data_IF_210414518351
#
_entry.id   IF_210414518351
#
_cell.length_a   1.000
_cell.length_b   1.000
_cell.length_c   1.000
_cell.angle_alpha   90.00
_cell.angle_beta   90.00
_cell.angle_gamma   90.00
#
_symmetry.space_group_name_H-M   'P 1'
#
loop_
_entity.id
_entity.type
_entity.pdbx_description
1 polymer ?
#
# COMPACT_ATOMS: atom_id res chain seq x y z
N UNK A 1 -9.13 26.28 -0.29
CA UNK A 1 -8.66 26.56 1.48
C UNK A 1 -9.00 25.26 2.10
N UNK A 2 -10.06 23.94 2.09
CA UNK A 2 -9.73 23.16 2.51
C UNK A 2 -8.53 22.51 2.45
N UNK A 3 -7.92 22.27 1.65
CA UNK A 3 -6.82 21.44 1.08
C UNK A 3 -5.40 21.58 1.30
N UNK A 4 -4.96 22.86 1.67
CA UNK A 4 -4.26 23.56 2.44
C UNK A 4 -4.44 23.59 4.17
N UNK A 5 -5.73 23.30 4.20
CA UNK A 5 -5.67 23.35 6.07
C UNK A 5 -5.74 21.83 5.92
N UNK A 6 -5.86 21.42 5.29
CA UNK A 6 -5.76 19.52 5.53
C UNK A 6 -4.39 18.95 5.66
N UNK A 7 -3.36 19.71 4.79
CA UNK A 7 -2.35 18.93 4.30
C UNK A 7 -1.36 19.94 4.78
N UNK A 8 -1.60 20.75 5.27
CA UNK A 8 -0.89 22.22 5.86
C UNK A 8 0.37 22.32 4.45
N UNK A 9 0.88 23.98 4.78
CA UNK A 9 2.27 24.44 4.35
C UNK A 9 3.49 23.25 4.15
N UNK A 10 3.88 22.76 5.53
CA UNK A 10 4.91 21.88 5.46
C UNK A 10 4.48 20.81 4.23
N UNK A 11 3.32 20.08 3.73
CA UNK A 11 3.30 18.99 3.02
C UNK A 11 3.32 20.03 1.98
N UNK A 12 2.66 20.97 1.43
CA UNK A 12 2.94 21.39 0.28
C UNK A 12 4.31 21.49 -0.01
N UNK A 13 4.79 22.92 0.63
CA UNK A 13 6.77 22.55 0.33
C UNK A 13 7.17 21.21 0.06
N UNK A 14 6.88 20.29 1.12
CA UNK A 14 7.52 18.89 0.60
C UNK A 14 7.14 18.47 -0.66
N UNK A 15 6.09 18.70 -1.03
CA UNK A 15 5.43 17.52 -2.02
C UNK A 15 6.06 18.46 -3.21
N UNK A 16 5.51 19.71 -3.18
CA UNK A 16 6.56 20.88 -4.04
C UNK A 16 7.62 20.55 -4.45
N UNK A 17 8.70 20.48 -3.58
CA UNK A 17 9.88 20.18 -3.72
C UNK A 17 10.85 18.66 -4.05
N UNK A 18 9.86 17.98 -4.22
CA UNK A 18 9.76 16.19 -4.48
C UNK A 18 9.79 16.34 -5.90
N UNK A 19 8.52 17.26 -5.94
CA UNK A 19 8.06 17.47 -7.46
C UNK A 19 9.55 17.95 -8.27
N UNK A 20 9.72 19.31 -7.76
CA UNK A 20 10.49 20.18 -8.51
C UNK A 20 11.68 19.19 -9.09
N UNK A 21 12.07 18.70 -7.80
CA UNK A 21 13.46 17.63 -7.82
C UNK A 21 13.36 16.62 -8.57
N UNK A 22 11.67 15.72 -9.01
CA UNK A 22 11.86 14.92 -9.74
C UNK A 22 11.65 15.45 -11.31
N UNK A 23 11.28 16.76 -11.45
CA UNK A 23 11.23 17.34 -12.86
C UNK A 23 12.33 17.55 -13.47
N UNK A 24 13.50 18.27 -12.84
CA UNK A 24 15.14 18.43 -13.10
C UNK A 24 15.25 17.17 -13.38
N UNK A 25 15.43 15.83 -12.62
CA UNK A 25 15.94 14.92 -12.80
C UNK A 25 15.16 14.47 -14.51
N UNK A 26 13.89 13.93 -14.03
CA UNK A 26 13.55 13.66 -15.32
C UNK A 26 13.49 14.44 -17.02
N UNK A 27 13.96 15.86 -16.78
CA UNK A 27 14.59 16.36 -17.70
C UNK A 27 16.02 15.88 -18.25
N UNK A 28 16.87 16.01 -17.11
CA UNK A 28 18.18 16.34 -17.36
C UNK A 28 18.43 14.34 -18.13
N UNK A 29 17.59 13.46 -17.42
CA UNK A 29 17.57 11.65 -17.85
C UNK A 29 16.87 11.98 -19.43
N UNK A 30 15.97 12.74 -19.63
CA UNK A 30 15.17 12.46 -20.27
C UNK A 30 14.30 11.47 -20.67
N UNK A 31 13.76 11.42 -19.31
CA UNK A 31 12.43 10.20 -18.85
C UNK A 31 11.38 11.06 -19.39
N UNK A 32 11.01 12.40 -19.25
CA UNK A 32 10.06 12.78 -19.28
C UNK A 32 9.56 12.63 -21.36
N UNK A 33 10.75 13.21 -22.16
CA UNK A 33 10.36 12.63 -23.32
C UNK A 33 10.43 11.10 -24.01
N UNK A 34 11.29 10.17 -23.30
CA UNK A 34 11.37 8.77 -24.01
C UNK A 34 11.10 7.82 -23.27
N UNK A 35 10.29 7.88 -22.08
CA UNK A 35 10.31 7.03 -20.79
C UNK A 35 9.19 6.85 -19.97
N UNK A 36 8.60 7.93 -20.17
CA UNK A 36 6.94 8.57 -19.45
C UNK A 36 6.87 7.40 -18.24
N UNK A 37 6.36 6.53 -18.48
CA UNK A 37 6.19 5.81 -17.36
C UNK A 37 7.27 5.40 -16.24
N UNK A 38 8.55 5.98 -16.42
CA UNK A 38 9.64 5.70 -15.56
C UNK A 38 9.90 7.08 -14.81
N UNK A 39 8.98 8.15 -15.55
CA UNK A 39 9.12 9.99 -15.01
C UNK A 39 8.84 9.35 -13.51
N UNK A 40 9.68 10.43 -12.83
CA UNK A 40 8.62 10.04 -11.25
C UNK A 40 8.19 11.47 -10.77
N UNK A 41 8.34 12.78 -11.79
CA UNK A 41 7.34 13.98 -11.98
C UNK A 41 5.78 13.35 -12.43
N UNK A 42 5.76 12.07 -13.39
CA UNK A 42 4.06 11.67 -13.53
C UNK A 42 3.87 10.41 -12.42
N UNK A 43 4.56 10.20 -12.24
CA UNK A 43 4.05 9.50 -10.38
C UNK A 43 3.44 10.52 -9.54
N UNK A 44 4.66 11.69 -9.73
CA UNK A 44 3.95 12.79 -8.22
C UNK A 44 2.81 13.44 -8.95
N UNK A 45 2.15 13.74 -9.98
CA UNK A 45 1.79 14.29 -10.62
C UNK A 45 0.06 13.16 -10.81
N UNK A 46 0.19 12.13 -10.97
CA UNK A 46 -0.68 11.04 -10.84
C UNK A 46 -1.37 10.34 -9.32
N UNK A 47 -0.60 10.71 -8.20
CA UNK A 47 -0.55 10.89 -6.95
C UNK A 47 -1.48 12.20 -6.47
N UNK A 48 -1.16 13.20 -7.28
CA UNK A 48 -2.24 14.60 -6.79
C UNK A 48 -3.70 13.88 -7.82
N UNK A 49 -3.91 13.89 -8.99
CA UNK A 49 -4.66 13.25 -9.60
C UNK A 49 -5.71 12.45 -8.84
N UNK A 50 -5.08 11.18 -9.33
CA UNK A 50 -5.51 10.01 -8.56
C UNK A 50 -5.86 9.91 -7.14
N UNK A 51 -5.52 10.27 -6.28
CA UNK A 51 -5.17 10.16 -4.83
C UNK A 51 -5.87 11.52 -4.08
N UNK A 52 -5.35 12.54 -3.91
CA UNK A 52 -5.90 13.81 -3.51
C UNK A 52 -6.62 14.41 -4.36
N UNK A 53 -7.07 14.85 -5.10
CA UNK A 53 -8.29 15.05 -5.78
C UNK A 53 -9.45 14.30 -5.52
N UNK A 54 -9.27 13.16 -5.72
CA UNK A 54 -10.95 12.10 -5.27
C UNK A 54 -11.13 12.29 -3.59
N UNK A 55 -9.71 12.09 -3.24
CA UNK A 55 -10.02 12.25 -1.67
C UNK A 55 -10.62 13.45 -1.30
N UNK A 56 -10.25 14.68 -1.65
CA UNK A 56 -10.89 16.44 -1.79
C UNK A 56 -12.11 15.87 -1.97
N UNK A 57 -12.80 15.63 -3.05
CA UNK A 57 -14.11 15.05 -3.78
C UNK A 57 -14.72 14.70 -2.70
N UNK A 58 -14.69 13.20 -2.31
CA UNK A 58 -15.65 12.76 -1.47
C UNK A 58 -15.34 13.07 -0.16
N UNK A 59 -14.71 14.12 0.42
CA UNK A 59 -14.61 14.57 1.58
C UNK A 59 -15.39 15.62 1.47
N UNK A 60 -15.43 16.57 0.68
CA UNK A 60 -16.09 17.82 0.63
C UNK A 60 -17.91 17.55 0.29
N UNK A 61 -17.96 16.72 -0.69
CA UNK A 61 -18.87 16.36 -1.28
C UNK A 61 -19.93 15.45 -0.59
N UNK A 62 -19.20 14.30 0.04
CA UNK A 62 -20.07 12.71 0.54
C UNK A 62 -20.03 13.22 2.03
N UNK A 63 -18.39 12.94 2.62
CA UNK A 63 -17.99 12.34 3.88
C UNK A 63 -18.56 13.71 4.77
N UNK A 64 -17.93 15.04 4.50
CA UNK A 64 -17.79 15.99 5.14
C UNK A 64 -17.89 16.13 6.44
N UNK A 65 -16.50 15.46 6.76
CA UNK A 65 -16.19 15.07 8.44
C UNK A 65 -16.73 14.01 9.26
N UNK A 66 -17.81 13.20 8.77
CA UNK A 66 -18.73 12.66 9.31
C UNK A 66 -17.87 10.88 9.45
N UNK A 67 -17.19 10.70 10.71
CA UNK A 67 -16.69 9.13 10.56
C UNK A 67 -17.71 8.29 10.59
N UNK A 68 -19.16 8.57 10.57
CA UNK A 68 -19.89 7.26 10.74
C UNK A 68 -20.37 6.86 8.85
N UNK A 69 -20.44 8.51 8.07
CA UNK A 69 -20.16 7.99 6.78
C UNK A 69 -19.04 7.20 6.02
N UNK A 70 -17.46 7.77 6.66
CA UNK A 70 -16.85 7.21 6.60
C UNK A 70 -16.26 5.71 6.48
N UNK A 71 -17.08 5.42 7.60
CA UNK A 71 -16.74 4.13 8.34
C UNK A 71 -17.59 2.80 7.25
N UNK A 72 -18.93 3.49 6.96
CA UNK A 72 -20.36 3.27 5.83
C UNK A 72 -19.47 3.37 4.19
N UNK A 73 -19.10 4.17 3.94
CA UNK A 73 -18.29 3.98 2.44
C UNK A 73 -17.28 3.23 2.23
N UNK A 74 -16.22 3.08 3.51
CA UNK A 74 -15.36 2.11 3.54
C UNK A 74 -15.95 0.87 3.26
N UNK A 75 -16.55 0.20 4.59
CA UNK A 75 -17.44 -1.28 4.94
C UNK A 75 -17.79 -1.40 3.20
N UNK A 76 -18.85 -0.64 2.86
CA UNK A 76 -19.61 -0.85 1.26
C UNK A 76 -18.50 -1.50 0.09
N UNK A 77 -17.05 -0.31 0.13
CA UNK A 77 -16.38 -0.24 -0.67
C UNK A 77 -15.75 -2.13 -0.34
N UNK A 78 -15.57 -2.24 0.72
CA UNK A 78 -14.53 -3.69 1.02
C UNK A 78 -15.68 -5.07 1.04
N UNK A 79 -16.66 -4.92 0.94
CA UNK A 79 -17.64 -5.83 1.36
C UNK A 79 -18.09 -5.81 -0.63
N UNK A 80 -18.12 -4.55 -1.26
CA UNK A 80 -18.14 -5.00 -2.60
C UNK A 80 -16.82 -5.77 -3.40
N UNK A 81 -15.68 -5.28 -3.20
CA UNK A 81 -14.80 -6.31 -3.19
C UNK A 81 -14.66 -7.51 -2.88
N UNK A 82 -15.18 -7.64 -1.90
CA UNK A 82 -14.97 -9.08 -1.12
C UNK A 82 -16.09 -10.04 -2.30
N UNK A 83 -17.23 -9.10 -2.32
CA UNK A 83 -18.15 -9.93 -3.33
C UNK A 83 -17.29 -10.41 -4.52
N UNK A 84 -17.04 -9.35 -5.25
CA UNK A 84 -16.33 -9.88 -6.85
C UNK A 84 -15.32 -10.78 -6.61
N UNK A 85 -14.30 -10.57 -5.23
CA UNK A 85 -13.23 -11.69 -4.73
C UNK A 85 -14.18 -12.83 -4.83
N UNK A 86 -14.81 -13.33 -4.26
CA UNK A 86 -15.76 -14.89 -3.98
C UNK A 86 -16.16 -14.84 -5.77
N UNK A 87 -16.60 -14.39 -6.42
CA UNK A 87 -17.53 -14.33 -8.03
C UNK A 87 -15.96 -14.71 -8.70
N UNK A 88 -15.23 -13.94 -8.55
CA UNK A 88 -14.07 -14.31 -9.21
C UNK A 88 -13.18 -15.63 -8.92
N UNK A 89 -13.08 -15.78 -7.83
CA UNK A 89 -12.47 -16.88 -7.48
C UNK A 89 -12.88 -18.00 -7.66
N UNK A 90 -14.14 -18.47 -7.41
CA UNK A 90 -14.88 -19.75 -8.07
C UNK A 90 -15.35 -19.93 -9.38
N UNK A 91 -15.21 -18.65 -10.10
CA UNK A 91 -15.50 -18.83 -11.44
C UNK A 91 -14.22 -17.90 -12.48
N UNK A 92 -13.59 -18.32 -12.83
CA UNK A 92 -12.55 -17.68 -13.28
C UNK A 92 -12.83 -16.62 -14.53
N UNK A 93 -13.85 -17.38 -15.59
CA UNK A 93 -14.34 -16.31 -16.99
C UNK A 93 -14.58 -15.22 -16.46
N UNK A 94 -15.45 -14.94 -15.04
CA UNK A 94 -15.67 -13.65 -14.35
C UNK A 94 -14.63 -12.52 -14.37
N UNK A 95 -13.77 -13.34 -13.92
CA UNK A 95 -11.76 -12.18 -14.18
C UNK A 95 -12.17 -11.84 -15.64
N UNK A 96 -12.13 -12.65 -16.79
CA UNK A 96 -11.72 -11.72 -18.24
C UNK A 96 -13.12 -10.76 -18.26
N UNK A 97 -13.96 -10.72 -17.87
CA UNK A 97 -15.65 -10.09 -18.25
C UNK A 97 -15.47 -8.65 -17.28
N UNK A 98 -15.27 -9.18 -16.09
CA UNK A 98 -14.85 -7.82 -15.35
C UNK A 98 -13.75 -6.41 -15.68
N UNK A 99 -12.71 -7.25 -15.58
CA UNK A 99 -11.24 -7.11 -16.07
C UNK A 99 -11.65 -6.16 -17.33
N UNK A 100 -12.23 -6.71 -18.42
CA UNK A 100 -12.12 -6.49 -20.07
C UNK A 100 -13.33 -5.07 -19.86
N UNK A 101 -14.46 -4.84 -19.00
CA UNK A 101 -15.09 -3.89 -18.75
C UNK A 101 -14.18 -2.53 -17.86
N UNK A 102 -13.13 -3.07 -17.48
CA UNK A 102 -12.47 -2.46 -16.41
C UNK A 102 -11.23 -1.45 -17.52
N UNK A 103 -10.92 -2.43 -19.00
CA UNK A 103 -10.15 -1.87 -19.44
C UNK A 103 -8.80 -2.34 -19.17
N UNK A 104 -8.44 -3.16 -18.48
CA UNK A 104 -7.92 -3.94 -17.33
C UNK A 104 -7.13 -5.62 -17.89
N UNK A 105 -7.94 -5.83 -19.60
CA UNK A 105 -7.60 -7.06 -19.84
C UNK A 105 -6.17 -7.42 -20.00
N UNK A 106 -4.82 -6.74 -19.80
CA UNK A 106 -3.80 -7.33 -19.64
C UNK A 106 -3.52 -7.15 -18.48
N UNK A 107 -4.05 -7.20 -17.24
CA UNK A 107 -3.80 -7.38 -15.68
C UNK A 107 -2.81 -8.51 -15.38
N UNK A 108 -1.86 -8.01 -15.17
CA UNK A 108 -1.20 -9.46 -14.22
C UNK A 108 -2.01 -10.46 -13.39
N UNK A 109 -3.55 -10.46 -13.44
CA UNK A 109 -4.17 -11.24 -13.14
C UNK A 109 -4.37 -12.22 -13.94
N UNK A 110 -4.81 -11.94 -15.12
CA UNK A 110 -5.28 -12.20 -16.23
C UNK A 110 -3.88 -12.94 -17.20
N UNK A 111 -2.83 -12.61 -17.11
CA UNK A 111 -1.91 -12.63 -17.98
C UNK A 111 -1.13 -14.18 -17.30
N UNK A 112 -0.91 -13.69 -16.45
CA UNK A 112 -0.22 -15.24 -15.72
C UNK A 112 -1.25 -16.49 -14.95
N UNK A 113 -1.38 -17.20 -15.58
CA UNK A 113 -1.71 -18.25 -15.34
C UNK A 113 -2.14 -18.68 -13.99
N UNK A 114 -1.34 -18.43 -12.97
CA UNK A 114 -1.15 -18.89 -11.51
C UNK A 114 -2.43 -17.97 -11.14
N UNK A 115 -2.53 -16.55 -11.48
CA UNK A 115 -2.92 -15.91 -10.75
C UNK A 115 -4.31 -15.62 -10.95
N UNK A 116 -4.55 -16.61 -12.27
CA UNK A 116 -5.98 -16.38 -13.10
C UNK A 116 -6.72 -17.36 -12.20
N UNK A 117 -6.13 -18.69 -12.26
CA UNK A 117 -6.46 -19.90 -11.32
C UNK A 117 -6.53 -19.77 -9.27
N UNK A 118 -5.75 -19.07 -8.90
CA UNK A 118 -5.18 -19.31 -7.50
C UNK A 118 -5.86 -17.67 -6.60
N UNK A 119 -6.52 -16.78 -7.76
CA UNK A 119 -6.82 -15.48 -6.81
C UNK A 119 -7.87 -14.73 -7.33
N UNK A 120 -8.10 -13.63 -6.17
CA UNK A 120 -9.56 -13.68 -6.21
C UNK A 120 -9.35 -12.00 -6.98
N UNK A 121 -10.78 -11.18 -7.31
CA UNK A 121 -10.82 -10.31 -7.54
C UNK A 121 -9.94 -8.98 -7.53
N UNK A 122 -9.10 -8.37 -8.02
CA UNK A 122 -8.50 -6.65 -7.57
C UNK A 122 -8.14 -5.96 -8.51
N UNK A 123 -7.88 -4.68 -8.28
CA UNK A 123 -7.00 -3.95 -9.38
C UNK A 123 -5.81 -3.92 -9.72
N UNK A 124 -5.43 -4.25 -10.43
CA UNK A 124 -3.43 -3.46 -10.38
C UNK A 124 -2.69 -4.30 -9.92
N UNK A 125 -1.04 -3.88 -10.57
CA UNK A 125 -0.17 -5.01 -9.75
C UNK A 125 -0.39 -4.11 -7.96
N UNK A 126 -1.03 -3.37 -7.82
CA UNK A 126 -1.30 -3.24 -6.48
C UNK A 126 -2.01 -4.33 -5.61
N UNK A 127 -2.54 -5.01 -5.87
CA UNK A 127 -3.52 -6.27 -5.23
C UNK A 127 -2.20 -7.32 -5.07
N UNK A 128 -1.24 -7.16 -5.28
CA UNK A 128 -0.22 -7.82 -4.45
C UNK A 128 0.51 -7.54 -3.74
N UNK A 129 0.30 -6.39 -3.50
CA UNK A 129 0.83 -5.28 -2.34
C UNK A 129 0.46 -4.42 -1.44
N UNK A 130 -0.08 -3.60 -2.05
CA UNK A 130 -0.55 -2.16 -1.32
C UNK A 130 -1.95 -2.19 -0.71
N UNK A 131 -3.14 -3.04 -2.00
CA UNK A 131 -4.31 -2.96 -1.41
C UNK A 131 -5.03 -3.83 -0.62
N UNK A 132 -4.11 -4.96 -0.69
CA UNK A 132 -4.85 -5.71 0.18
C UNK A 132 -3.99 -5.84 1.57
N UNK A 133 -3.08 -5.02 1.50
CA UNK A 133 -2.36 -4.66 3.11
C UNK A 133 -3.06 -3.54 3.72
N UNK A 134 -3.73 -2.76 2.94
CA UNK A 134 -4.23 -1.35 3.29
C UNK A 134 -5.65 -1.81 3.89
N UNK A 135 -6.66 -2.94 3.21
CA UNK A 135 -7.57 -3.20 3.40
C UNK A 135 -7.47 -3.85 4.61
N UNK A 136 -6.60 -4.73 4.94
CA UNK A 136 -6.29 -5.38 6.32
C UNK A 136 -6.04 -4.38 7.39
N UNK A 137 -5.20 -3.59 7.39
CA UNK A 137 -4.96 -2.64 8.03
C UNK A 137 -6.05 -1.44 8.49
N UNK A 138 -6.80 -1.19 7.56
CA UNK A 138 -7.72 -0.17 7.63
C UNK A 138 -9.29 -0.91 8.57
N UNK A 139 -9.38 -1.96 7.91
CA UNK A 139 -10.24 -3.27 8.34
C UNK A 139 -9.69 -3.55 10.52
N UNK A 140 -8.94 -3.38 10.78
CA UNK A 140 -8.84 -3.60 11.92
C UNK A 140 -8.34 -2.38 12.70
N UNK A 141 -7.75 -1.14 12.36
CA UNK A 141 -8.18 0.04 13.06
C UNK A 141 -9.10 0.34 13.17
N UNK A 142 -9.88 0.30 12.67
CA UNK A 142 -11.52 1.01 12.32
C UNK A 142 -12.61 0.27 12.70
N UNK A 143 -12.72 -1.32 12.22
CA UNK A 143 -14.09 -1.95 12.61
C UNK A 143 -13.87 -2.78 13.92
N UNK A 144 -14.94 -2.38 14.64
CA UNK A 144 -14.67 -3.11 16.09
C UNK A 144 -15.54 -4.22 15.73
N UNK A 145 -16.14 -4.49 14.24
CA UNK A 145 -16.98 -5.88 14.42
C UNK A 145 -16.26 -7.28 13.62
N UNK A 146 -16.26 -8.44 14.32
CA UNK A 146 -15.45 -9.16 14.19
C UNK A 146 -15.24 -9.85 13.35
N UNK A 147 -16.80 -10.59 12.44
CA UNK A 147 -17.52 -11.15 11.32
C UNK A 147 -16.92 -10.59 10.26
N UNK A 148 -17.02 -9.09 9.79
CA UNK A 148 -16.47 -8.67 8.65
C UNK A 148 -15.02 -8.34 8.67
N UNK A 149 -14.52 -8.26 9.45
CA UNK A 149 -12.69 -8.51 9.83
C UNK A 149 -12.75 -9.38 9.63
N UNK A 150 -12.92 -10.70 9.80
CA UNK A 150 -12.54 -12.37 9.05
C UNK A 150 -12.71 -12.28 7.95
N UNK A 151 -14.09 -12.16 7.01
CA UNK A 151 -14.41 -12.64 5.63
C UNK A 151 -13.16 -11.43 5.21
N UNK A 152 -12.81 -10.39 5.41
CA UNK A 152 -11.79 -9.41 4.48
C UNK A 152 -10.36 -9.71 4.42
N UNK A 153 -9.96 -10.06 6.36
CA UNK A 153 -8.81 -10.74 6.48
C UNK A 153 -8.44 -12.08 5.88
N UNK A 154 -9.86 -12.82 5.92
CA UNK A 154 -9.37 -13.96 4.78
C UNK A 154 -8.89 -13.87 3.24
N UNK A 155 -10.30 -13.35 2.67
CA UNK A 155 -9.96 -13.07 0.91
C UNK A 155 -8.40 -12.04 1.00
N UNK A 156 -7.90 -11.42 1.74
CA UNK A 156 -6.90 -10.40 1.60
C UNK A 156 -5.78 -11.86 1.63
N UNK A 157 -5.52 -12.17 2.40
CA UNK A 157 -4.79 -13.59 2.69
C UNK A 157 -3.75 -14.44 1.55
N UNK A 158 -5.09 -14.57 0.61
CA UNK A 158 -4.87 -15.41 -0.58
C UNK A 158 -4.33 -14.46 -2.16
N UNK A 159 -4.41 -13.14 -1.66
CA UNK A 159 -4.15 -12.15 -2.38
C UNK A 159 -2.54 -11.37 -2.35
N UNK A 160 -1.96 -11.59 -0.92
CA UNK A 160 -1.07 -10.75 -0.87
C UNK A 160 -0.29 -11.29 0.76
N UNK A 161 0.72 -12.04 0.86
CA UNK A 161 1.88 -12.41 1.88
C UNK A 161 1.53 -11.59 2.71
N UNK A 162 2.13 -9.57 2.20
CA UNK A 162 2.11 -8.73 3.07
C UNK A 162 0.56 -8.93 4.39
N UNK A 163 -0.13 -8.95 3.87
CA UNK A 163 -1.41 -8.95 4.76
C UNK A 163 -0.73 -9.90 5.88
N UNK A 164 0.15 -10.85 6.55
CA UNK A 164 0.48 -11.65 7.67
C UNK A 164 0.98 -9.74 8.04
N UNK A 165 1.89 -9.39 7.83
CA UNK A 165 2.43 -8.08 8.60
C UNK A 165 1.45 -6.71 8.96
N UNK A 166 0.11 -6.81 7.90
CA UNK A 166 -1.08 -5.70 8.20
C UNK A 166 -1.46 -6.39 9.06
N UNK A 167 -1.86 -7.72 9.80
CA UNK A 167 -2.31 -8.14 10.89
C UNK A 167 -1.73 -8.05 11.87
N UNK A 168 -0.48 -7.88 11.97
CA UNK A 168 0.11 -7.98 13.20
C UNK A 168 0.04 -6.06 13.51
N UNK A 169 0.52 -5.46 12.52
CA UNK A 169 0.22 -3.71 12.93
C UNK A 169 -1.22 -3.65 13.18
N UNK A 170 -2.06 -4.23 12.37
CA UNK A 170 -3.78 -3.54 12.72
C UNK A 170 -3.83 -4.49 13.98
N UNK A 171 -3.27 -5.25 14.62
CA UNK A 171 -3.63 -5.88 16.16
C UNK A 171 -2.59 -5.28 17.11
N UNK A 172 -1.49 -4.92 16.90
CA UNK A 172 -0.91 -3.57 17.50
C UNK A 172 -1.40 -2.53 18.32
N UNK A 173 -2.15 -1.57 16.71
CA UNK A 173 -3.76 -0.86 17.12
C UNK A 173 -4.62 -0.77 18.24
N UNK A 174 -4.93 -2.01 18.17
CA UNK A 174 -6.40 -2.46 18.86
C UNK A 174 -5.95 -3.17 20.25
N UNK A 175 -4.13 -3.68 20.64
CA UNK A 175 -4.24 -3.77 22.30
C UNK A 175 -3.55 -2.79 23.08
N UNK A 176 -4.73 -2.97 24.35
CA UNK A 176 -3.60 -2.74 25.90
C UNK A 176 -3.55 -3.83 25.72
N UNK A 177 -1.93 -3.33 26.43
CA UNK A 177 -1.03 -4.71 27.12
C UNK A 177 -1.63 -6.28 27.66
N UNK A 178 -2.34 -6.24 27.96
CA UNK A 178 -3.30 -7.65 28.59
C UNK A 178 -3.77 -8.21 27.34
N UNK A 179 -3.79 -7.80 26.07
CA UNK A 179 -4.37 -8.73 25.28
C UNK A 179 -3.23 -9.19 24.13
N UNK A 180 -2.10 -8.22 24.18
CA UNK A 180 -1.05 -8.94 23.14
C UNK A 180 -0.51 -10.24 23.49
N UNK A 181 -0.45 -10.69 24.66
CA UNK A 181 -0.28 -11.50 25.32
C UNK A 181 -0.93 -12.66 24.62
N UNK A 182 -2.45 -12.64 24.88
CA UNK A 182 -3.79 -13.47 24.44
C UNK A 182 -3.46 -13.25 22.69
N UNK A 183 -3.10 -12.72 22.08
CA UNK A 183 -2.68 -12.80 20.56
C UNK A 183 -1.41 -13.38 20.00
N UNK A 184 -0.23 -13.19 20.75
CA UNK A 184 1.04 -13.93 21.40
C UNK A 184 0.63 -14.90 21.02
N UNK A 185 -0.20 -15.96 21.83
CA UNK A 185 -0.59 -17.00 22.19
C UNK A 185 -1.68 -17.77 20.60
N UNK A 186 -2.36 -16.55 20.53
CA UNK A 186 -3.04 -17.47 19.05
C UNK A 186 -2.30 -17.66 17.73
N UNK A 187 -1.08 -16.42 17.75
CA UNK A 187 -0.52 -16.37 16.75
C UNK A 187 0.78 -17.95 16.83
N UNK A 188 1.21 -18.06 18.08
CA UNK A 188 1.72 -19.33 18.22
C UNK A 188 0.85 -20.66 18.28
N UNK A 189 -0.96 -20.63 18.88
CA UNK A 189 -1.72 -21.56 17.77
C UNK A 189 -1.62 -21.96 16.54
N UNK A 190 -1.45 -20.44 15.65
CA UNK A 190 -1.95 -20.67 14.56
C UNK A 190 -0.54 -21.01 13.79
N UNK A 191 0.60 -20.74 14.37
CA UNK A 191 1.72 -21.53 13.43
C UNK A 191 1.76 -22.83 13.93
N UNK A 192 1.30 -22.94 15.01
CA UNK A 192 1.43 -24.71 15.35
C UNK A 192 0.14 -25.22 14.80
N UNK A 193 -0.43 -24.68 14.09
CA UNK A 193 -1.85 -25.16 12.78
C UNK A 193 -1.25 -25.28 11.82
N UNK A 194 -0.56 -24.16 11.70
CA UNK A 194 0.54 -24.54 10.28
C UNK A 194 1.50 -25.42 9.95
N UNK A 195 2.04 -25.75 11.20
CA UNK A 195 3.33 -26.64 10.83
C UNK A 195 2.18 -27.79 10.93
N UNK A 196 1.14 -28.28 11.69
CA UNK A 196 0.39 -29.32 11.11
C UNK A 196 -0.37 -29.78 10.04
N UNK A 197 -0.45 -29.01 9.50
CA UNK A 197 -1.11 -28.54 7.70
C UNK A 197 0.02 -28.72 7.17
N UNK A 198 1.20 -28.10 7.34
CA UNK A 198 2.42 -29.02 6.66
C UNK A 198 2.93 -29.97 6.91
N UNK A 199 2.63 -30.99 7.90
CA UNK A 199 3.12 -31.66 8.08
C UNK A 199 2.30 -32.99 7.56
N UNK A 200 1.34 -32.42 7.56
CA UNK A 200 -0.24 -33.76 6.80
C UNK A 200 -1.07 -33.04 5.51
N UNK A 201 -1.08 -31.76 5.06
CA UNK A 201 -2.29 -31.80 3.78
C UNK A 201 -1.41 -30.46 3.14
N UNK A 202 -0.06 -30.50 3.20
CA UNK A 202 0.40 -29.59 2.14
C UNK A 202 0.07 -29.87 0.41
N UNK A 203 -0.63 -31.11 -0.05
CA UNK A 203 -1.06 -30.84 -1.36
C UNK A 203 -2.59 -30.58 -1.17
N UNK A 204 -3.30 -30.54 -0.50
CA UNK A 204 -4.27 -29.67 -0.34
C UNK A 204 -4.62 -27.69 -0.05
N UNK A 205 -3.21 -27.38 0.24
CA UNK A 205 -3.49 -26.08 0.24
C UNK A 205 -2.97 -25.33 -1.01
N UNK A 206 -3.34 -24.15 -1.26
CA UNK A 206 -3.06 -23.25 -2.30
C UNK A 206 -1.39 -23.53 -2.72
N UNK A 207 -1.41 -23.63 -3.51
CA UNK A 207 0.14 -24.11 -4.40
C UNK A 207 0.62 -22.67 -3.59
N UNK A 208 0.83 -21.71 -3.69
CA UNK A 208 1.68 -20.45 -3.16
C UNK A 208 1.65 -20.52 -1.53
N UNK A 209 0.83 -20.89 -0.54
CA UNK A 209 1.24 -21.23 0.38
C UNK A 209 2.06 -22.87 0.89
N UNK A 210 1.65 -23.72 -0.21
CA UNK A 210 2.61 -24.71 -0.19
C UNK A 210 4.22 -24.38 -0.95
N UNK A 211 4.35 -24.13 -1.61
CA UNK A 211 5.32 -23.17 -2.15
C UNK A 211 6.41 -22.42 -0.92
N UNK A 212 5.47 -21.22 -0.32
CA UNK A 212 5.78 -21.03 1.03
C UNK A 212 6.58 -21.40 2.63
N UNK A 213 5.64 -22.90 2.16
CA UNK A 213 6.03 -23.44 3.84
C UNK A 213 7.22 -24.59 2.66
N UNK A 214 6.94 -25.05 1.62
CA UNK A 214 8.03 -25.79 1.16
C UNK A 214 9.64 -25.44 1.18
N UNK A 215 9.67 -24.08 1.24
CA UNK A 215 10.81 -23.42 1.19
C UNK A 215 11.33 -23.01 2.89
N UNK A 216 10.61 -23.98 3.91
CA UNK A 216 10.68 -23.70 5.14
C UNK A 216 10.18 -21.81 5.65
N UNK A 217 9.69 -21.49 4.72
CA UNK A 217 9.07 -20.29 5.20
C UNK A 217 10.22 -18.92 4.82
N UNK A 218 11.15 -19.39 3.80
CA UNK A 218 12.62 -19.06 3.48
C UNK A 218 12.80 -18.08 2.01
N UNK A 219 11.84 -18.47 1.19
CA UNK A 219 11.48 -17.96 0.08
C UNK A 219 10.99 -16.39 -0.33
N UNK A 220 10.21 -16.31 0.78
CA UNK A 220 9.81 -14.54 0.77
C UNK A 220 11.23 -13.51 1.23
N UNK A 221 11.86 -14.61 2.11
CA UNK A 221 12.63 -13.95 3.47
C UNK A 221 14.54 -13.74 1.83
N UNK A 222 14.75 -14.81 1.50
CA UNK A 222 15.37 -14.75 0.45
C UNK A 222 15.75 -14.00 -0.77
N UNK A 223 14.00 -13.71 -1.32
CA UNK A 223 13.66 -12.80 -2.37
C UNK A 223 14.16 -11.14 -2.27
N UNK A 224 13.88 -11.31 -0.68
CA UNK A 224 14.13 -9.93 -0.24
C UNK A 224 15.38 -9.53 0.49
N UNK A 225 16.41 -10.32 -0.06
CA UNK A 225 17.61 -10.55 0.25
C UNK A 225 18.83 -10.29 -0.72
N UNK A 226 18.36 -11.26 -1.91
CA UNK A 226 18.77 -10.92 -2.83
C UNK A 226 18.99 -9.66 -3.97
N UNK A 227 17.20 -9.66 -4.03
CA UNK A 227 17.39 -7.98 -4.52
C UNK A 227 17.86 -6.60 -3.82
N UNK A 228 17.82 -7.30 -2.83
CA UNK A 228 17.80 -5.81 -1.76
C UNK A 228 19.15 -4.98 -1.78
N UNK A 229 20.42 -5.55 -2.26
CA UNK A 229 21.30 -4.38 -2.20
C UNK A 229 21.93 -3.92 -3.60
N UNK A 230 21.48 -3.83 -4.27
CA UNK A 230 21.89 -2.57 -5.52
C UNK A 230 22.03 -1.71 -6.09
N UNK A 231 23.41 -0.84 -6.06
CA UNK A 231 23.52 0.66 -5.91
C UNK A 231 24.41 0.73 -6.91
N UNK A 232 24.20 1.74 -7.93
CA UNK A 232 24.50 1.79 -9.47
C UNK A 232 25.04 3.28 -9.16
N UNK A 233 25.00 4.07 -7.73
CA UNK A 233 25.65 5.56 -8.23
C UNK A 233 27.80 5.41 -8.01
N UNK A 234 28.11 5.83 -8.83
CA UNK A 234 29.52 5.80 -9.45
C UNK A 234 30.41 6.38 -7.86
N UNK A 235 29.92 7.85 -7.66
CA UNK A 235 30.55 8.46 -6.29
C UNK A 235 29.52 8.96 -5.41
N UNK A 236 30.03 9.82 -4.39
CA UNK A 236 29.25 10.04 -3.27
C UNK A 236 28.11 11.64 -3.63
N UNK A 237 28.83 11.70 -4.41
CA UNK A 237 27.59 12.93 -4.88
C UNK A 237 26.05 12.50 -5.93
N UNK A 238 26.68 11.26 -6.36
CA UNK A 238 25.24 10.31 -6.57
C UNK A 238 24.92 9.82 -5.87
N UNK A 239 25.47 9.55 -4.86
CA UNK A 239 24.86 8.58 -3.77
C UNK A 239 23.65 9.71 -3.04
N UNK A 240 24.64 11.05 -2.99
CA UNK A 240 23.62 11.91 -2.29
C UNK A 240 22.15 12.13 -2.71
N UNK A 241 22.15 12.64 -4.46
CA UNK A 241 21.06 13.13 -5.20
C UNK A 241 21.20 11.99 -6.14
N UNK A 242 21.71 10.86 -6.15
CA UNK A 242 20.76 10.02 -7.62
C UNK A 242 21.53 9.62 -8.40
N UNK A 243 21.51 9.05 -9.78
CA UNK A 243 22.22 9.26 -11.13
C UNK A 243 20.86 9.11 -12.01
N UNK A 244 20.35 8.99 -11.33
CA UNK A 244 18.47 9.52 -12.65
C UNK A 244 17.71 8.03 -12.85
N UNK A 245 18.49 6.91 -12.26
CA UNK A 245 18.27 5.79 -12.88
C UNK A 245 17.09 4.72 -12.36
N UNK A 246 15.97 4.51 -13.21
CA UNK A 246 14.89 4.09 -12.56
C UNK A 246 15.14 2.35 -12.82
N UNK A 247 15.16 1.67 -11.85
CA UNK A 247 16.04 0.50 -12.04
C UNK A 247 14.93 -0.92 -11.93
N UNK A 248 13.57 -0.81 -12.48
CA UNK A 248 12.76 -1.55 -12.86
C UNK A 248 12.44 -2.23 -14.12
N UNK A 249 13.56 -2.40 -14.65
CA UNK A 249 13.96 -2.99 -15.76
C UNK A 249 13.85 -4.42 -16.19
N UNK A 250 12.97 -5.27 -17.07
CA UNK A 250 12.92 -6.32 -17.50
C UNK A 250 13.91 -6.79 -18.12
N UNK A 251 15.12 -6.25 -17.89
CA UNK A 251 16.20 -6.41 -18.88
C UNK A 251 17.95 -6.59 -18.36
N UNK A 252 17.96 -5.83 -16.69
CA UNK A 252 18.81 -6.60 -16.38
C UNK A 252 18.54 -7.76 -15.49
N UNK A 253 19.70 -8.65 -15.45
CA UNK A 253 19.86 -9.80 -14.59
C UNK A 253 19.12 -10.12 -13.25
N UNK A 254 18.92 -9.15 -12.68
CA UNK A 254 18.10 -8.32 -11.81
C UNK A 254 17.50 -7.41 -11.51
N UNK A 255 16.46 -7.86 -11.15
CA UNK A 255 14.82 -7.18 -11.52
C UNK A 255 14.66 -6.66 -9.80
N UNK A 256 14.88 -5.19 -9.69
CA UNK A 256 14.67 -4.96 -8.55
C UNK A 256 13.62 -3.88 -8.47
N UNK A 257 12.28 -4.80 -7.93
CA UNK A 257 10.86 -4.18 -7.10
C UNK A 257 11.10 -3.10 -6.21
N UNK A 258 11.80 -3.10 -5.16
CA UNK A 258 11.97 -2.43 -3.59
C UNK A 258 12.14 -0.84 -4.23
N UNK A 259 11.04 -0.33 -3.40
CA UNK A 259 10.42 1.09 -3.70
C UNK A 259 11.55 2.09 -3.39
N UNK A 260 12.56 1.66 -1.99
CA UNK A 260 13.90 2.42 -1.44
C UNK A 260 15.18 2.16 -2.63
N UNK A 261 15.04 1.10 -3.02
CA UNK A 261 16.30 0.95 -3.96
C UNK A 261 16.16 1.84 -5.31
N UNK A 262 15.12 2.46 -5.96
CA UNK A 262 14.31 2.67 -7.01
C UNK A 262 14.85 3.99 -6.71
N UNK A 263 14.58 4.80 -5.62
CA UNK A 263 14.26 5.71 -5.02
C UNK A 263 15.78 6.16 -4.57
N UNK A 264 16.51 5.46 -3.94
CA UNK A 264 17.92 5.94 -4.12
C UNK A 264 19.25 6.08 -5.13
N UNK A 265 18.45 4.95 -6.20
CA UNK A 265 19.14 5.16 -7.40
C UNK A 265 18.81 6.29 -7.89
N UNK A 266 17.32 6.22 -8.48
CA UNK A 266 16.67 7.89 -8.65
C UNK A 266 17.42 9.03 -8.43
N UNK A 267 17.16 9.44 -6.68
CA UNK A 267 17.14 10.56 -6.44
C UNK A 267 17.97 10.42 -5.30
N UNK A 268 19.08 9.50 -4.41
CA UNK A 268 19.73 9.55 -3.91
C UNK A 268 19.14 9.48 -2.21
N UNK A 269 20.53 9.60 -1.10
CA UNK A 269 19.63 9.71 -0.18
C UNK A 269 18.69 10.70 0.42
N UNK A 270 18.93 11.97 -0.12
CA UNK A 270 17.96 13.03 -0.11
C UNK A 270 17.39 13.10 -0.54
N UNK A 271 16.34 12.34 -2.01
CA UNK A 271 15.28 12.55 -2.50
C UNK A 271 14.37 11.19 -1.78
N UNK A 272 15.50 10.45 -0.87
CA UNK A 272 14.58 9.00 -0.60
C UNK A 272 14.12 9.27 1.13
N UNK A 273 14.96 10.64 2.04
CA UNK A 273 14.73 11.05 2.95
C UNK A 273 13.38 12.14 2.96
N UNK A 274 13.44 13.02 1.65
CA UNK A 274 12.31 13.75 1.42
C UNK A 274 10.87 13.03 1.28
N UNK A 275 10.99 11.76 0.54
CA UNK A 275 9.59 11.00 0.67
C UNK A 275 9.52 10.87 2.08
N UNK A 276 10.81 9.67 2.76
CA UNK A 276 10.44 9.54 4.33
C UNK A 276 9.34 10.43 4.89
N UNK A 277 9.82 11.47 4.75
CA UNK A 277 9.62 12.44 5.77
C UNK A 277 7.85 12.89 5.08
N UNK A 278 7.95 13.20 3.74
CA UNK A 278 6.44 13.14 3.29
C UNK A 278 5.35 12.48 3.96
N UNK A 279 5.88 11.27 3.57
CA UNK A 279 5.36 10.03 4.60
C UNK A 279 4.72 10.03 5.79
N UNK A 280 5.75 10.59 6.83
CA UNK A 280 5.43 10.80 8.00
C UNK A 280 4.77 12.04 8.49
N UNK A 281 4.61 13.39 7.84
CA UNK A 281 4.04 14.68 7.95
C UNK A 281 2.44 13.76 7.53
N UNK A 282 2.19 13.48 6.36
CA UNK A 282 1.07 12.99 5.95
C UNK A 282 0.05 11.80 7.14
N UNK A 283 1.03 11.35 7.69
CA UNK A 283 0.29 10.22 9.16
C UNK A 283 0.01 10.84 9.78
N UNK A 284 0.97 12.16 10.36
CA UNK A 284 0.58 12.81 11.44
C UNK A 284 -0.92 14.06 11.25
N UNK A 285 -0.66 14.47 9.74
CA UNK A 285 -1.92 15.01 9.33
C UNK A 285 -3.30 14.06 9.25
N UNK A 286 -3.31 12.80 9.06
CA UNK A 286 -4.36 12.03 8.82
C UNK A 286 -4.45 11.42 10.55
N UNK A 287 -3.81 11.39 11.47
CA UNK A 287 -4.10 10.60 12.50
C UNK A 287 -3.66 11.85 13.86
N UNK A 288 -4.78 11.84 14.65
CA UNK A 288 -4.65 12.61 15.78
C UNK A 288 -4.24 11.57 17.23
N UNK A 289 -4.50 10.03 16.99
CA UNK A 289 -4.11 9.01 18.19
C UNK A 289 -2.20 8.51 17.70
N UNK A 290 -1.85 8.80 18.80
CA UNK A 290 -0.21 8.34 18.73
C UNK A 290 -0.03 6.91 18.18
N UNK A 291 -0.79 5.93 18.82
CA UNK A 291 -0.89 4.52 18.05
C UNK A 291 -0.96 3.89 16.52
N UNK A 292 -1.83 4.97 15.88
CA UNK A 292 -2.51 5.03 14.45
C UNK A 292 -1.54 5.75 13.71
N UNK A 293 -0.82 6.95 14.39
CA UNK A 293 0.30 7.53 13.25
C UNK A 293 1.41 6.64 13.44
N UNK A 294 1.97 5.84 14.26
CA UNK A 294 3.01 4.66 14.51
C UNK A 294 3.12 3.75 13.40
N UNK A 295 1.51 3.35 13.35
CA UNK A 295 1.62 1.81 12.90
C UNK A 295 1.26 2.54 11.13
N UNK A 296 0.72 3.57 10.99
CA UNK A 296 0.55 4.02 9.65
C UNK A 296 1.97 4.26 9.02
N UNK A 297 2.81 5.17 10.17
CA UNK A 297 4.32 5.36 9.39
C UNK A 297 5.23 4.00 9.17
N UNK A 298 5.17 2.82 10.15
CA UNK A 298 5.70 1.93 10.05
C UNK A 298 5.30 0.74 8.49
N UNK A 299 3.78 0.91 7.99
CA UNK A 299 3.30 0.49 7.09
C UNK A 299 3.75 1.09 6.03
N UNK A 300 3.95 2.20 5.73
CA UNK A 300 4.49 3.30 4.78
C UNK A 300 5.95 2.62 4.77
N UNK A 301 7.02 2.46 5.83
CA UNK A 301 8.20 2.38 5.50
C UNK A 301 7.97 0.46 4.89
N UNK A 302 7.52 -0.29 5.30
CA UNK A 302 6.88 -1.72 5.29
C UNK A 302 6.74 -1.99 3.80
N UNK A 303 5.41 -1.61 3.23
CA UNK A 303 5.22 -1.31 1.93
C UNK A 303 6.43 -0.93 0.74
N UNK A 304 7.56 0.31 1.17
CA UNK A 304 8.35 0.75 0.48
C UNK A 304 9.47 -0.36 0.11
N UNK A 305 9.92 -1.34 1.22
CA UNK A 305 10.79 -2.74 0.94
C UNK A 305 10.54 -3.43 -0.20
N UNK A 306 8.92 -3.25 -0.37
CA UNK A 306 8.24 -4.32 -1.29
C UNK A 306 7.98 -4.32 -2.64
N UNK A 307 7.39 -2.69 -3.07
CA UNK A 307 7.18 -2.07 -3.77
C UNK A 307 7.79 -0.52 -3.84
N UNK A 308 7.58 0.27 -5.07
CA UNK A 308 7.35 1.59 -4.78
C UNK A 308 6.04 2.32 -4.23
N UNK A 309 6.32 2.78 -2.93
CA UNK A 309 4.92 3.46 -2.97
C UNK A 309 4.87 5.18 -3.47
N UNK A 310 6.18 5.99 -4.15
CA UNK A 310 5.50 6.75 -5.01
C UNK A 310 4.93 6.61 -5.93
N UNK A 311 3.87 6.56 -6.39
CA UNK A 311 2.81 6.22 -7.04
C UNK A 311 1.56 6.31 -6.39
N UNK A 312 0.54 6.89 -7.10
CA UNK A 312 -0.78 6.10 -7.19
C UNK A 312 -0.91 5.22 -6.30
N UNK A 313 -1.51 4.86 -5.33
CA UNK A 313 -2.14 3.79 -4.61
C UNK A 313 -2.78 3.77 -3.45
N UNK A 314 -3.71 2.64 -2.77
CA UNK A 314 -4.57 2.36 -1.77
C UNK A 314 -3.88 3.42 -0.48
N UNK A 315 -2.59 3.19 -0.61
CA UNK A 315 -2.14 3.61 0.99
C UNK A 315 -2.17 5.40 1.38
N UNK A 316 -1.58 5.68 0.46
CA UNK A 316 -1.90 7.14 0.04
C UNK A 316 -3.27 7.90 -0.41
N UNK A 317 -4.01 6.96 -0.77
CA UNK A 317 -5.39 7.47 -1.18
C UNK A 317 -6.36 7.16 0.39
N UNK A 318 -5.74 6.36 0.66
CA UNK A 318 -6.41 6.59 2.23
C UNK A 318 -5.79 7.38 3.31
N UNK A 319 -4.36 6.98 3.52
CA UNK A 319 -3.99 8.54 4.32
C UNK A 319 -4.52 9.75 3.99
N UNK A 320 -4.61 10.37 2.51
CA UNK A 320 -5.29 11.57 2.04
C UNK A 320 -6.60 11.47 2.69
N UNK A 321 -7.46 10.73 2.21
CA UNK A 321 -8.99 10.55 2.69
C UNK A 321 -9.01 11.14 4.24
N UNK A 322 -8.00 10.39 5.17
CA UNK A 322 -8.04 10.56 6.43
C UNK A 322 -7.96 11.86 7.21
N UNK A 323 -6.80 12.41 6.23
CA UNK A 323 -6.22 13.75 6.86
C UNK A 323 -7.43 14.93 6.49
N UNK A 324 -7.98 14.55 5.16
CA UNK A 324 -9.26 15.67 5.01
C UNK A 324 -10.10 15.37 5.90
N UNK A 325 -10.73 14.25 5.85
CA UNK A 325 -11.71 14.15 6.77
C UNK A 325 -11.81 14.80 8.26
N UNK A 326 -10.31 14.81 8.65
CA UNK A 326 -10.22 15.29 10.15
C UNK A 326 -10.14 16.85 10.27
N UNK A 327 -9.47 17.24 8.96
CA UNK A 327 -9.37 18.88 9.07
C UNK A 327 -10.68 18.95 8.59
N UNK A 328 -11.26 18.82 8.11
CA UNK A 328 -13.18 19.30 7.53
C UNK A 328 -13.81 19.42 9.26
N UNK A 329 -13.68 18.00 10.03
CA UNK A 329 -13.90 17.77 11.15
C UNK A 329 -13.48 19.26 12.26
N UNK A 330 -12.37 19.62 12.13
CA UNK A 330 -11.86 20.18 13.01
C UNK A 330 -12.37 21.91 12.64
N UNK A 331 -12.51 21.86 11.05
CA UNK A 331 -13.46 23.43 11.01
C UNK A 331 -14.52 23.64 11.29
N UNK A 332 -15.43 22.55 11.34
CA UNK A 332 -16.86 22.17 11.56
C UNK A 332 -16.85 23.03 13.14
N UNK A 333 -16.00 22.40 13.97
CA UNK A 333 -16.21 22.58 15.12
C UNK A 333 -15.87 23.90 15.62
N UNK A 334 -14.92 24.65 15.14
CA UNK A 334 -14.32 25.32 15.09
C UNK A 334 -15.20 27.02 14.78
N UNK A 335 -16.06 26.71 14.15
CA UNK A 335 -17.49 27.43 13.41
C UNK A 335 -18.17 27.26 14.47
N UNK A 336 -18.97 26.46 15.09
CA UNK A 336 -20.01 26.46 15.96
C UNK A 336 -19.35 26.85 17.57
N UNK A 337 -18.20 27.02 17.46
CA UNK A 337 -17.95 27.67 19.02
C UNK A 337 -17.65 29.47 18.88
N UNK A 338 -18.07 29.70 18.16
CA UNK A 338 -18.10 31.02 17.90
C UNK A 338 -19.41 31.68 17.95
#
# INVERSE_FOLDING_TARGET
MVLINALGLSFIFIYTFIFLYSFCVDITTGALANKLTNSFTVRALTIFIMSVVPSAFFVCYYLKGDDDKLKKLILSVFLLQTFFWFFTFYYPGGKELIYSIMGMSNSVNIIYEWNYYTRGFGYTPEINFTAPFVMVLTVLTLFRVKVFNFFIVFTQLFNSNNVVVALILGFLTRFKSRYFFRFLFLSFWFFIILVFIYLYYVDYLPQRLQEELSSGGMRTINIIFEDHFIFTNADFLEFILGNGNYMFLPGLNSTVDPGWIILINYGGVFYTTLFLFFIVILCFRAFGNKAFFFVWVFAGFWLNFKGLIFSPNAYLFILFMFAMNRAYKKHIVNDINI
#
